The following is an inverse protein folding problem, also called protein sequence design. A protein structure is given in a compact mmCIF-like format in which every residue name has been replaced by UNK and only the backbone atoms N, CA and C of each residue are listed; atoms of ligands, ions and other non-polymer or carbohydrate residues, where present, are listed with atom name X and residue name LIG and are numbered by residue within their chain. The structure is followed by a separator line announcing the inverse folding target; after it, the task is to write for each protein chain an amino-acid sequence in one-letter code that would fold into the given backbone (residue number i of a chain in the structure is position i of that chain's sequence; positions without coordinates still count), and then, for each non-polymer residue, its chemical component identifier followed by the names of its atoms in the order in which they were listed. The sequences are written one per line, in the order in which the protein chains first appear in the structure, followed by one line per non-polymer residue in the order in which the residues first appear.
data_IF_896471341104
#
_entry.id   IF_896471341104
#
_cell.length_a   1.000
_cell.length_b   1.000
_cell.length_c   1.000
_cell.angle_alpha   90.00
_cell.angle_beta   90.00
_cell.angle_gamma   90.00
#
_symmetry.space_group_name_H-M   'P 1'
#
loop_
_entity.id
_entity.type
_entity.pdbx_description
1 polymer ?
#
# COMPACT_ATOMS: atom_id res chain seq x y z
N UNK A 1 24.40 -0.81 8.23
CA UNK A 1 23.79 -0.18 8.84
C UNK A 1 22.19 -0.46 8.36
N UNK A 2 21.90 -1.35 9.33
CA UNK A 2 20.35 -2.23 9.07
C UNK A 2 19.11 -0.97 9.29
N UNK A 3 18.38 -0.66 8.30
CA UNK A 3 17.82 0.13 8.34
C UNK A 3 16.64 -0.94 8.85
N UNK A 4 15.90 0.04 10.00
CA UNK A 4 15.43 -0.91 11.16
C UNK A 4 13.76 -0.50 9.85
N UNK A 5 13.17 -2.04 9.55
CA UNK A 5 12.03 -1.57 8.37
C UNK A 5 11.05 -1.25 9.12
N UNK A 6 10.84 -0.39 9.48
CA UNK A 6 9.29 0.02 10.26
C UNK A 6 8.03 -0.90 9.81
N UNK A 7 7.32 -1.71 10.35
CA UNK A 7 6.34 -2.73 10.02
C UNK A 7 5.10 -2.31 10.99
N UNK A 8 4.22 -1.52 9.81
CA UNK A 8 3.41 -0.89 10.29
C UNK A 8 2.10 -2.16 10.73
N UNK A 9 1.86 -2.65 11.81
CA UNK A 9 0.64 -3.84 12.34
C UNK A 9 -0.91 -3.14 11.86
N UNK A 10 -1.70 -3.63 10.93
CA UNK A 10 -2.91 -3.24 10.89
C UNK A 10 -3.84 -3.76 12.24
N UNK A 11 -3.84 -2.96 13.13
CA UNK A 11 -4.70 -3.49 14.29
C UNK A 11 -6.07 -2.53 14.78
N UNK A 12 -5.97 -1.51 14.22
CA UNK A 12 -7.25 -0.63 14.52
C UNK A 12 -7.30 0.28 12.90
N UNK A 13 -8.77 0.76 12.70
CA UNK A 13 -8.76 1.62 11.07
C UNK A 13 -7.65 2.99 11.17
N UNK A 14 -7.22 3.24 12.37
CA UNK A 14 -6.33 4.18 11.44
C UNK A 14 -5.28 3.75 11.35
N UNK A 15 -4.91 2.78 11.61
CA UNK A 15 -3.45 1.76 10.66
C UNK A 15 -3.73 1.90 9.57
N UNK A 16 -5.09 1.62 8.92
CA UNK A 16 -5.26 0.85 7.54
C UNK A 16 -4.47 2.28 6.38
N UNK A 17 -4.14 3.37 6.19
CA UNK A 17 -3.80 4.13 5.19
C UNK A 17 -2.18 3.94 5.06
N UNK A 18 -2.11 4.31 6.29
CA UNK A 18 -0.04 3.68 6.37
C UNK A 18 -0.16 1.98 6.24
N UNK A 19 -0.48 1.40 6.98
CA UNK A 19 -0.48 -0.15 6.49
C UNK A 19 -0.68 -0.60 4.85
N UNK A 20 -1.72 -0.17 4.11
CA UNK A 20 -1.95 -0.76 3.13
C UNK A 20 -1.03 0.47 1.95
N UNK A 21 -0.14 1.49 2.36
CA UNK A 21 0.91 2.08 1.74
C UNK A 21 2.18 1.53 1.77
N UNK A 22 2.35 0.51 2.94
CA UNK A 22 3.50 -0.66 3.01
C UNK A 22 3.11 -1.73 1.89
N UNK A 23 2.13 -2.79 1.47
CA UNK A 23 1.80 -3.31 1.03
C UNK A 23 1.84 -2.54 -0.48
N UNK A 24 0.94 -1.71 -1.05
CA UNK A 24 1.38 -1.26 -2.09
C UNK A 24 2.70 -1.27 -2.40
N UNK A 25 3.43 -0.18 -2.10
CA UNK A 25 5.06 -0.40 -1.81
C UNK A 25 5.48 -2.01 -2.55
N UNK A 26 5.37 -3.08 -1.41
CA UNK A 26 5.39 -4.01 -1.46
C UNK A 26 5.25 -5.27 -2.70
N UNK A 27 3.95 -4.56 -3.45
CA UNK A 27 3.47 -5.09 -4.43
C UNK A 27 4.15 -4.05 -5.81
N UNK A 28 4.49 -3.49 -5.64
CA UNK A 28 4.95 -2.51 -6.53
C UNK A 28 6.68 -2.79 -7.21
N UNK A 29 7.29 -3.64 -6.38
CA UNK A 29 8.64 -3.71 -6.49
C UNK A 29 8.71 -4.93 -7.57
N UNK A 30 7.50 -6.02 -7.79
CA UNK A 30 7.48 -6.71 -9.22
C UNK A 30 6.39 -6.56 -9.80
N UNK A 31 5.88 -4.88 -9.70
CA UNK A 31 4.42 -4.85 -10.73
C UNK A 31 3.63 -5.34 -10.62
N UNK A 32 3.06 -5.89 -9.34
CA UNK A 32 2.22 -6.90 -9.04
C UNK A 32 0.62 -6.12 -8.50
N UNK A 33 0.87 -4.57 -8.43
CA UNK A 33 -0.69 -3.87 -8.20
C UNK A 33 -1.28 -3.55 -8.68
N UNK A 34 -1.63 -3.94 -9.98
CA UNK A 34 -2.44 -4.57 -11.19
C UNK A 34 -2.83 -5.54 -10.64
N UNK A 35 -2.88 -6.83 -10.12
CA UNK A 35 -3.43 -7.99 -10.00
C UNK A 35 -4.03 -8.37 -8.47
N UNK A 36 -4.03 -6.76 -7.91
CA UNK A 36 -4.24 -6.59 -6.50
C UNK A 36 -4.83 -5.45 -6.48
N UNK A 37 -5.22 -4.46 -6.94
CA UNK A 37 -5.77 -3.60 -7.12
C UNK A 37 -6.96 -3.23 -6.48
N UNK A 38 -7.30 -2.69 -5.28
CA UNK A 38 -8.16 -2.55 -4.39
C UNK A 38 -9.64 -1.58 -5.00
N UNK A 39 -8.88 -0.75 -5.87
CA UNK A 39 -10.04 0.58 -6.48
C UNK A 39 -10.76 0.03 -7.73
N UNK A 40 -10.15 -1.43 -8.39
CA UNK A 40 -10.63 -2.14 -9.52
C UNK A 40 -11.84 -3.17 -9.01
N UNK A 41 -12.93 -3.40 -9.49
CA UNK A 41 -13.27 -4.63 -9.44
C UNK A 41 -12.93 -5.71 -9.98
N UNK A 42 -13.39 -7.00 -9.02
CA UNK A 42 -12.49 -8.04 -9.99
C UNK A 42 -12.34 -8.68 -11.32
N UNK A 43 -13.62 -8.32 -12.02
CA UNK A 43 -14.04 -8.43 -13.44
C UNK A 43 -12.82 -7.26 -14.09
N UNK A 44 -12.04 -5.93 -13.62
CA UNK A 44 -11.29 -5.43 -14.00
C UNK A 44 -9.95 -6.02 -13.98
N UNK A 45 -9.47 -6.67 -12.90
CA UNK A 45 -8.73 -6.81 -12.46
C UNK A 45 -7.92 -7.61 -13.85
N UNK A 46 -6.31 -7.70 -13.89
CA UNK A 46 -5.80 -8.63 -14.55
C UNK A 46 -5.51 -9.82 -13.65
N UNK A 47 -5.81 -11.03 -14.61
CA UNK A 47 -5.37 -12.16 -13.84
C UNK A 47 -3.48 -12.45 -14.10
N UNK A 48 -3.09 -13.22 -13.41
CA UNK A 48 -1.72 -13.19 -13.87
C UNK A 48 -1.78 -14.76 -14.86
N UNK A 49 -2.20 -15.83 -14.14
CA UNK A 49 -2.61 -16.78 -15.15
C UNK A 49 -2.84 -17.04 -16.50
N UNK A 50 -3.51 -16.12 -17.03
CA UNK A 50 -3.35 -15.74 -18.75
C UNK A 50 -2.38 -14.79 -19.47
N UNK A 51 -1.38 -13.91 -18.37
CA UNK A 51 -0.33 -13.94 -18.90
C UNK A 51 1.09 -15.28 -19.11
N UNK A 52 0.89 -16.57 -18.96
CA UNK A 52 1.64 -17.44 -18.69
C UNK A 52 1.87 -17.86 -20.09
N UNK A 53 2.78 -18.11 -19.68
CA UNK A 53 3.71 -18.50 -21.59
C UNK A 53 3.45 -19.68 -21.30
N UNK A 54 2.91 -19.41 -23.10
CA UNK A 54 2.25 -21.09 -23.89
C UNK A 54 3.49 -21.68 -24.51
N UNK A 55 3.93 -22.91 -23.91
CA UNK A 55 4.93 -23.74 -24.69
C UNK A 55 4.13 -23.82 -26.12
N UNK A 56 4.98 -23.65 -27.40
CA UNK A 56 4.84 -24.54 -28.56
C UNK A 56 5.63 -25.74 -28.62
N UNK A 57 4.68 -26.79 -29.44
CA UNK A 57 5.18 -28.07 -29.80
C UNK A 57 6.18 -28.02 -30.81
N UNK A 58 7.45 -28.88 -30.65
CA UNK A 58 8.76 -28.46 -31.90
C UNK A 58 7.88 -28.69 -33.27
N UNK A 59 7.28 -29.60 -33.79
CA UNK A 59 6.79 -29.77 -35.06
C UNK A 59 6.06 -28.41 -35.68
N UNK A 60 5.77 -27.29 -34.90
CA UNK A 60 5.35 -25.64 -35.01
C UNK A 60 6.80 -25.38 -35.67
N UNK A 61 8.11 -25.60 -35.79
CA UNK A 61 8.49 -25.32 -35.95
C UNK A 61 9.38 -25.66 -37.82
N UNK A 62 8.53 -26.89 -38.18
CA UNK A 62 9.05 -27.41 -38.85
C UNK A 62 8.62 -26.80 -40.50
N UNK A 63 8.70 -26.54 -41.54
CA UNK A 63 8.72 -26.34 -42.36
C UNK A 63 8.46 -27.19 -44.03
N UNK A 64 8.12 -28.05 -44.75
CA UNK A 64 6.42 -27.71 -44.28
C UNK A 64 5.78 -28.11 -42.87
N UNK A 65 4.95 -27.89 -42.71
CA UNK A 65 4.66 -28.52 -41.60
C UNK A 65 3.72 -29.46 -41.72
N UNK A 66 4.28 -30.29 -41.32
CA UNK A 66 3.63 -32.29 -41.08
C UNK A 66 3.06 -32.73 -39.87
N UNK A 67 2.25 -33.59 -40.09
CA UNK A 67 1.27 -34.43 -38.47
C UNK A 67 2.33 -35.33 -38.21
N UNK A 68 3.27 -35.71 -38.35
CA UNK A 68 4.41 -36.33 -38.20
C UNK A 68 4.89 -36.06 -36.59
N UNK A 69 5.06 -37.15 -35.65
CA UNK A 69 5.84 -36.97 -34.59
C UNK A 69 7.14 -36.31 -35.02
N UNK A 70 7.54 -35.17 -34.40
CA UNK A 70 8.95 -34.49 -34.66
C UNK A 70 9.43 -34.23 -33.33
N UNK A 71 10.56 -34.34 -33.24
CA UNK A 71 11.69 -33.83 -31.58
C UNK A 71 12.52 -32.86 -32.40
N UNK A 72 13.38 -32.22 -31.35
CA UNK A 72 14.72 -31.63 -31.82
C UNK A 72 15.28 -31.80 -32.69
N UNK A 73 16.06 -33.03 -32.62
CA UNK A 73 16.72 -33.90 -33.60
C UNK A 73 16.22 -34.08 -35.06
N UNK A 74 15.45 -33.77 -35.61
CA UNK A 74 14.83 -33.84 -36.61
C UNK A 74 14.61 -32.63 -37.44
N UNK A 75 14.91 -31.55 -36.46
CA UNK A 75 14.84 -30.39 -36.98
C UNK A 75 16.20 -29.60 -38.22
N UNK A 76 15.71 -28.96 -39.29
CA UNK A 76 17.29 -28.59 -40.31
C UNK A 76 17.94 -27.43 -39.16
N UNK A 77 19.10 -26.93 -39.32
CA UNK A 77 19.77 -26.32 -38.71
C UNK A 77 19.44 -24.85 -38.60
N UNK A 78 18.33 -24.28 -39.96
CA UNK A 78 17.75 -23.10 -39.66
C UNK A 78 16.69 -23.34 -38.95
N UNK A 79 15.70 -24.30 -39.17
CA UNK A 79 14.29 -24.90 -38.23
C UNK A 79 14.62 -24.36 -36.93
N UNK A 80 15.95 -25.38 -36.40
CA UNK A 80 16.68 -25.68 -35.04
C UNK A 80 17.05 -23.76 -33.98
N UNK A 81 17.66 -23.26 -35.28
CA UNK A 81 17.85 -21.66 -34.47
C UNK A 81 16.36 -20.92 -34.80
N UNK A 82 15.39 -21.00 -34.72
CA UNK A 82 14.13 -20.61 -35.29
C UNK A 82 14.03 -20.61 -33.66
N UNK A 83 13.69 -22.16 -33.59
CA UNK A 83 13.10 -23.06 -32.09
C UNK A 83 13.72 -22.37 -31.03
N UNK A 84 15.23 -22.49 -31.38
CA UNK A 84 16.30 -22.21 -30.10
C UNK A 84 15.94 -20.69 -29.69
N UNK A 85 15.42 -19.53 -30.74
CA UNK A 85 15.28 -18.28 -30.05
C UNK A 85 13.91 -18.19 -29.86
N UNK A 86 13.15 -18.95 -30.16
CA UNK A 86 11.73 -18.90 -29.30
C UNK A 86 11.95 -19.96 -28.07
N UNK A 87 12.95 -20.19 -27.28
CA UNK A 87 12.78 -21.37 -26.59
C UNK A 87 13.71 -20.29 -25.21
N UNK A 88 14.18 -19.49 -26.02
CA UNK A 88 15.48 -18.53 -24.99
C UNK A 88 14.29 -17.26 -24.93
N UNK A 89 13.26 -16.88 -25.56
CA UNK A 89 12.04 -15.97 -24.98
C UNK A 89 11.30 -16.75 -24.12
N UNK A 90 10.72 -17.77 -24.41
CA UNK A 90 9.72 -18.58 -24.03
C UNK A 90 10.64 -18.99 -22.32
N UNK A 91 11.66 -19.43 -21.84
CA UNK A 91 12.19 -19.34 -20.77
C UNK A 91 12.36 -18.11 -20.03
N UNK A 92 12.49 -17.07 -20.56
CA UNK A 92 12.30 -15.87 -20.13
C UNK A 92 11.28 -15.07 -19.49
N UNK A 93 10.67 -15.21 -20.53
CA UNK A 93 9.20 -15.05 -20.16
C UNK A 93 8.31 -15.77 -19.05
N UNK A 94 8.46 -17.18 -19.22
CA UNK A 94 8.53 -18.01 -18.42
C UNK A 94 8.70 -17.87 -16.31
N UNK A 95 10.36 -17.73 -16.51
CA UNK A 95 10.74 -17.11 -15.61
C UNK A 95 10.17 -15.56 -15.13
N UNK A 96 9.31 -14.76 -15.84
CA UNK A 96 9.32 -13.39 -15.51
C UNK A 96 7.61 -13.78 -14.24
N UNK A 97 7.24 -14.74 -15.41
CA UNK A 97 6.18 -15.21 -14.88
C UNK A 97 5.73 -15.71 -13.66
N UNK A 98 6.89 -16.52 -13.26
CA UNK A 98 7.09 -17.22 -12.10
C UNK A 98 7.52 -16.28 -10.83
N UNK A 99 8.65 -15.08 -11.17
CA UNK A 99 8.86 -14.66 -10.54
C UNK A 99 8.08 -13.82 -10.19
N UNK A 100 6.47 -13.13 -10.66
CA UNK A 100 5.75 -12.67 -10.61
C UNK A 100 4.57 -13.14 -9.24
N UNK A 101 4.39 -14.34 -9.77
CA UNK A 101 3.42 -15.89 -8.99
C UNK A 101 4.30 -15.87 -7.97
N UNK A 102 5.64 -16.21 -7.66
CA UNK A 102 6.35 -16.23 -5.93
C UNK A 102 6.13 -14.75 -5.61
N UNK A 103 6.13 -13.81 -6.16
CA UNK A 103 5.95 -12.53 -5.53
C UNK A 103 4.65 -12.26 -4.81
N UNK A 104 3.67 -12.53 -5.58
CA UNK A 104 1.69 -12.72 -5.24
C UNK A 104 1.82 -13.76 -4.03
N UNK A 105 2.73 -14.80 -4.08
CA UNK A 105 2.33 -15.55 -2.81
C UNK A 105 3.23 -14.74 -1.46
N UNK A 106 3.99 -14.42 -1.59
CA UNK A 106 4.97 -13.86 -1.03
C UNK A 106 4.25 -12.45 -0.47
N UNK A 107 3.54 -11.69 -0.75
CA UNK A 107 2.68 -10.59 -0.73
C UNK A 107 1.31 -10.74 0.38
N UNK A 108 0.60 -11.91 -0.24
CA UNK A 108 0.15 -12.87 0.79
C UNK A 108 0.32 -13.28 2.20
N UNK A 109 1.49 -13.69 1.84
CA UNK A 109 2.62 -14.33 3.65
C UNK A 109 2.82 -12.76 4.17
N UNK A 110 3.17 -11.75 3.70
CA UNK A 110 3.17 -10.38 4.55
C UNK A 110 2.11 -9.86 4.67
N UNK A 111 0.75 -9.81 3.99
CA UNK A 111 -0.24 -9.17 4.65
C UNK A 111 -0.69 -10.10 5.98
N UNK A 112 -0.45 -11.51 5.95
CA UNK A 112 -0.91 -12.41 7.37
C UNK A 112 -0.36 -12.06 8.45
N UNK A 113 1.22 -11.73 8.45
CA UNK A 113 2.00 -11.21 9.12
C UNK A 113 2.07 -9.97 9.79
N UNK A 114 1.43 -9.12 9.19
CA UNK A 114 1.12 -7.89 9.31
C UNK A 114 -0.18 -7.41 9.82
N UNK A 115 -1.13 -8.39 10.38
CA UNK A 115 -2.17 -7.79 11.00
C UNK A 115 -2.53 -8.18 12.38
N UNK A 116 -3.37 -8.08 12.65
CA UNK A 116 -2.93 -7.78 14.23
C UNK A 116 -3.76 -9.77 14.42
N UNK A 117 -3.48 -10.36 15.75
CA UNK A 117 -3.90 -11.83 15.39
C UNK A 117 -5.46 -11.76 15.98
N UNK A 118 -6.27 -11.16 15.96
CA UNK A 118 -7.66 -10.74 16.21
C UNK A 118 -8.44 -10.59 14.82
N UNK A 119 -7.78 -10.22 13.68
CA UNK A 119 -8.10 -10.05 12.57
C UNK A 119 -7.64 -11.14 11.16
N UNK A 120 -7.01 -11.95 11.77
CA UNK A 120 -6.26 -13.14 10.91
C UNK A 120 -8.30 -13.86 10.53
N UNK A 121 -8.89 -14.34 11.70
CA UNK A 121 -10.00 -15.35 11.23
C UNK A 121 -10.89 -14.37 10.38
N UNK A 122 -10.68 -13.24 9.50
CA UNK A 122 -11.39 -12.35 8.60
C UNK A 122 -10.82 -13.18 7.23
N UNK A 123 -9.62 -13.32 7.27
CA UNK A 123 -9.47 -13.95 5.95
C UNK A 123 -8.81 -15.51 5.88
N UNK A 124 -9.45 -16.41 7.23
CA UNK A 124 -9.02 -17.54 6.51
C UNK A 124 -9.26 -18.16 5.52
N UNK A 125 -10.47 -18.30 4.74
CA UNK A 125 -11.29 -18.20 3.36
C UNK A 125 -10.46 -17.92 2.03
N UNK A 126 -9.50 -16.73 2.36
CA UNK A 126 -9.62 -16.26 1.10
C UNK A 126 -8.28 -16.87 0.55
N UNK A 127 -8.44 -16.93 -0.83
CA UNK A 127 -6.98 -17.60 -1.42
C UNK A 127 -6.23 -16.93 -1.95
N UNK A 128 -6.15 -15.69 -2.21
CA UNK A 128 -5.57 -14.94 -2.75
C UNK A 128 -4.89 -13.70 -2.18
N UNK A 129 -4.07 -12.79 -2.21
CA UNK A 129 -3.58 -11.46 -1.66
C UNK A 129 -4.99 -10.16 -2.03
N UNK A 130 -5.64 -10.53 -2.79
CA UNK A 130 -6.60 -9.74 -3.60
C UNK A 130 -8.02 -9.21 -2.51
N UNK A 131 -8.44 -11.39 -2.45
CA UNK A 131 -9.46 -11.41 -1.32
C UNK A 131 -9.07 -11.25 -0.24
N UNK A 132 -8.02 -11.28 0.62
CA UNK A 132 -7.43 -10.83 1.84
C UNK A 132 -7.31 -9.57 1.67
N UNK A 133 -6.93 -9.11 1.30
CA UNK A 133 -7.15 -7.00 0.90
C UNK A 133 -8.44 -6.55 1.01
N UNK A 134 -9.06 -7.06 0.19
CA UNK A 134 -10.41 -6.56 -0.34
C UNK A 134 -11.40 -7.01 1.35
N UNK A 135 -11.19 -8.12 1.76
CA UNK A 135 -12.01 -8.61 3.13
C UNK A 135 -11.51 -7.40 4.07
N UNK A 136 -10.28 -6.98 4.43
CA UNK A 136 -9.66 -6.37 5.57
C UNK A 136 -10.09 -5.11 5.24
N UNK A 137 -10.46 -4.49 3.67
CA UNK A 137 -10.71 -3.15 2.91
C UNK A 137 -12.08 -3.05 3.78
N UNK A 138 -13.38 -4.25 3.77
CA UNK A 138 -14.68 -3.69 4.32
C UNK A 138 -14.43 -3.96 5.34
N UNK A 139 -14.02 -4.72 6.38
CA UNK A 139 -14.15 -4.31 7.82
C UNK A 139 -12.74 -3.81 8.20
N UNK A 140 -11.74 -2.78 8.23
CA UNK A 140 -10.99 -1.67 8.56
C UNK A 140 -10.66 -0.75 8.01
N UNK A 141 -11.30 -0.82 6.78
CA UNK A 141 -11.22 0.71 6.41
C UNK A 141 -11.95 1.80 6.81
N UNK A 142 -11.85 2.62 7.47
CA UNK A 142 -12.42 3.59 8.27
C UNK A 142 -13.37 4.22 6.86
N UNK A 143 -14.39 4.63 7.21
CA UNK A 143 -15.19 5.23 6.36
C UNK A 143 -14.74 7.14 6.67
N UNK A 144 -14.98 7.90 5.01
CA UNK A 144 -14.37 9.29 5.93
C UNK A 144 -14.89 9.94 6.68
N UNK A 145 -16.07 9.61 7.27
CA UNK A 145 -16.74 10.16 8.32
C UNK A 145 -16.21 9.85 9.77
N UNK A 146 -15.40 8.15 10.03
CA UNK A 146 -15.23 7.74 10.81
C UNK A 146 -13.49 8.35 10.73
N UNK A 147 -12.85 8.14 10.04
CA UNK A 147 -11.35 8.97 9.69
C UNK A 147 -11.56 10.47 10.16
N UNK A 148 -12.28 11.65 9.69
CA UNK A 148 -13.07 12.91 10.33
C UNK A 148 -13.14 13.01 11.61
N UNK A 149 -13.87 11.63 12.54
CA UNK A 149 -14.32 11.89 13.49
C UNK A 149 -13.24 11.44 14.42
N UNK A 150 -12.18 10.68 14.23
CA UNK A 150 -10.87 10.37 14.71
C UNK A 150 -9.49 11.39 14.74
N UNK A 151 -9.75 12.22 13.51
CA UNK A 151 -8.57 12.84 13.43
C UNK A 151 -9.36 14.44 14.09
N UNK A 152 -10.32 14.62 14.60
CA UNK A 152 -11.12 15.73 15.28
C UNK A 152 -10.36 15.40 16.59
N UNK A 153 -11.33 13.76 16.84
CA UNK A 153 -10.66 13.67 18.64
C UNK A 153 -9.20 13.71 19.02
N UNK A 154 -8.60 13.38 18.25
CA UNK A 154 -6.52 13.47 18.49
C UNK A 154 -6.26 14.96 18.01
N UNK A 155 -6.88 15.52 17.31
CA UNK A 155 -7.24 16.96 17.13
C UNK A 155 -7.49 18.01 18.71
N UNK A 156 -8.63 17.71 19.16
CA UNK A 156 -8.95 18.30 20.32
C UNK A 156 -8.02 17.85 21.77
N UNK A 157 -7.08 16.29 21.74
CA UNK A 157 -6.62 15.71 22.48
C UNK A 157 -4.94 16.56 22.58
N UNK A 158 -4.44 16.83 21.28
CA UNK A 158 -3.20 18.00 21.00
C UNK A 158 -3.66 19.33 21.22
N UNK A 159 -4.58 19.82 21.33
CA UNK A 159 -5.15 21.05 21.85
C UNK A 159 -5.06 21.10 23.33
N UNK A 160 -5.22 20.56 24.22
CA UNK A 160 -4.97 19.65 25.54
C UNK A 160 -3.31 19.51 26.03
N UNK A 161 -2.67 20.80 25.89
CA UNK A 161 -1.19 20.12 26.43
C UNK A 161 -1.16 19.09 27.51
N UNK A 162 -0.13 18.24 27.43
CA UNK A 162 -0.18 16.91 28.41
C UNK A 162 0.81 17.71 29.17
N UNK A 163 0.32 17.56 30.75
CA UNK A 163 0.71 17.62 31.90
C UNK A 163 2.31 16.86 32.31
N UNK A 164 2.10 15.72 31.58
CA UNK A 164 3.63 14.74 32.08
C UNK A 164 4.36 14.08 31.05
N UNK A 165 3.41 14.44 29.49
CA UNK A 165 4.07 14.02 28.37
C UNK A 165 5.56 15.28 28.04
N UNK A 166 6.15 14.56 27.16
CA UNK A 166 7.37 15.11 25.96
C UNK A 166 6.92 15.99 25.62
N UNK A 167 7.03 17.15 25.71
CA UNK A 167 6.97 18.00 24.46
C UNK A 167 7.61 17.64 23.17
N UNK A 168 8.68 17.47 22.65
CA UNK A 168 8.81 16.83 21.32
C UNK A 168 7.45 16.08 20.98
N UNK A 169 7.31 14.99 21.71
CA UNK A 169 6.29 14.22 21.00
C UNK A 169 5.04 14.46 20.85
N UNK A 170 4.83 15.45 21.92
CA UNK A 170 3.38 16.35 21.82
C UNK A 170 3.34 17.04 20.50
N UNK A 171 4.76 17.73 19.98
CA UNK A 171 3.91 18.49 19.36
C UNK A 171 4.71 17.96 17.90
N UNK A 172 5.08 16.37 17.47
CA UNK A 172 5.61 16.02 16.51
C UNK A 172 4.19 15.49 15.99
N UNK A 173 3.37 14.93 17.08
CA UNK A 173 1.64 14.69 16.69
C UNK A 173 0.90 15.90 16.60
N UNK A 174 1.17 16.94 16.96
CA UNK A 174 0.38 18.18 16.33
C UNK A 174 0.53 18.33 14.86
N UNK A 175 2.09 18.89 14.72
CA UNK A 175 2.23 18.81 13.32
C UNK A 175 1.74 17.91 12.21
N UNK A 176 2.00 16.75 12.75
CA UNK A 176 0.99 15.16 12.08
C UNK A 176 -0.62 15.69 11.78
N UNK A 177 -0.83 15.84 13.23
CA UNK A 177 -2.51 15.87 13.27
C UNK A 177 -2.96 16.60 11.93
N UNK A 178 -2.27 18.37 12.46
CA UNK A 178 -2.49 19.32 11.32
C UNK A 178 -2.61 19.05 10.49
N UNK A 179 -1.67 18.52 9.33
CA UNK A 179 -1.34 18.28 8.22
C UNK A 179 -2.27 17.15 7.72
N UNK A 180 -2.84 16.16 8.16
CA UNK A 180 -3.77 15.48 7.95
C UNK A 180 -5.29 16.04 8.13
N UNK A 181 -5.40 16.62 8.80
CA UNK A 181 -6.55 17.54 9.06
C UNK A 181 -6.36 18.86 7.88
N UNK A 182 -5.91 19.27 7.29
CA UNK A 182 -5.20 20.33 6.12
C UNK A 182 -5.42 19.28 4.78
N UNK A 183 -4.98 18.58 5.31
CA UNK A 183 -4.75 17.67 3.56
C UNK A 183 -6.81 16.79 3.47
N UNK A 184 -6.82 16.49 4.99
CA UNK A 184 -8.75 16.31 4.36
C UNK A 184 -9.54 17.19 4.50
N UNK A 185 -9.33 18.69 3.99
CA UNK A 185 -9.72 20.08 3.91
C UNK A 185 -10.70 20.34 5.35
N UNK A 186 -10.17 19.86 6.37
CA UNK A 186 -11.07 20.26 7.64
C UNK A 186 -11.25 21.48 8.14
N UNK A 187 -12.60 21.71 8.58
CA UNK A 187 -12.70 23.50 9.10
C UNK A 187 -11.72 23.98 10.06
N UNK A 188 -11.05 22.92 10.97
CA UNK A 188 -9.94 23.08 11.83
C UNK A 188 -8.73 24.08 11.65
N UNK A 189 -8.36 23.60 10.48
CA UNK A 189 -7.07 24.12 9.73
C UNK A 189 -7.44 25.32 8.93
N UNK A 190 -8.71 25.51 8.75
CA UNK A 190 -9.25 26.97 7.51
C UNK A 190 -8.85 28.25 8.57
N UNK A 191 -7.79 28.97 7.47
CA UNK A 191 -7.44 30.54 7.43
C UNK A 191 -6.13 30.27 9.27
N UNK A 192 -6.47 30.90 9.86
CA UNK A 192 -5.18 30.93 11.12
C UNK A 192 -5.82 30.01 12.47
N UNK A 193 -6.71 29.13 12.10
CA UNK A 193 -7.58 28.10 13.24
C UNK A 193 -6.58 27.41 13.84
N UNK A 194 -5.98 27.05 13.04
CA UNK A 194 -4.72 25.87 13.82
C UNK A 194 -3.40 26.68 14.66
N UNK A 195 -3.05 27.95 14.17
CA UNK A 195 -1.93 28.77 14.47
C UNK A 195 -3.05 29.33 15.63
N UNK A 196 -3.60 29.61 15.66
CA UNK A 196 -4.39 30.17 17.10
C UNK A 196 -4.90 29.12 18.69
N UNK A 197 -5.18 27.85 17.57
CA UNK A 197 -5.02 26.97 18.61
C UNK A 197 -3.67 26.52 19.93
N UNK A 198 -3.11 26.43 18.44
CA UNK A 198 -1.64 25.82 19.09
C UNK A 198 -0.87 26.88 20.20
N UNK A 199 -1.30 28.42 19.40
CA UNK A 199 -0.83 29.59 20.64
C UNK A 199 -1.35 29.47 22.12
N UNK A 200 -2.97 28.73 22.00
CA UNK A 200 -3.75 28.53 23.21
C UNK A 200 -3.37 27.79 24.38
N UNK A 201 -3.02 26.53 23.31
CA UNK A 201 -2.36 25.12 24.15
C UNK A 201 -1.09 25.58 24.64
N UNK A 202 -0.24 26.19 24.16
CA UNK A 202 0.65 26.41 24.85
C UNK A 202 0.99 27.87 25.73
N UNK A 203 -0.02 28.54 26.54
CA UNK A 203 -0.47 29.25 27.64
C UNK A 203 0.24 28.89 28.89
N UNK A 204 -0.01 27.51 28.97
CA UNK A 204 0.17 26.92 30.18
C UNK A 204 1.78 26.51 30.26
N UNK A 205 2.62 27.23 29.41
CA UNK A 205 4.10 27.03 28.86
C UNK A 205 4.31 29.02 29.47
N UNK A 206 4.20 29.55 28.90
CA UNK A 206 4.44 31.06 28.94
C UNK A 206 2.99 31.69 28.40
N UNK A 207 2.33 32.38 29.23
CA UNK A 207 1.19 33.27 29.06
C UNK A 207 1.29 34.40 28.46
N UNK A 208 2.36 35.20 28.92
CA UNK A 208 2.77 36.39 28.44
C UNK A 208 3.58 36.27 26.72
N UNK A 209 3.96 35.52 26.14
CA UNK A 209 4.30 35.13 25.00
C UNK A 209 3.44 34.66 24.43
N UNK A 210 2.25 33.93 24.32
CA UNK A 210 0.94 33.62 23.97
C UNK A 210 0.42 34.43 23.39
N UNK A 211 0.35 35.17 24.77
CA UNK A 211 -1.21 36.74 24.62
C UNK A 211 -0.39 37.76 23.63
N UNK A 212 0.72 37.42 23.77
CA UNK A 212 1.78 38.79 22.45
C UNK A 212 1.58 37.71 20.98
N UNK A 213 1.90 36.53 21.16
CA UNK A 213 1.30 35.98 19.65
C UNK A 213 -0.15 35.91 19.24
N UNK A 214 -0.62 35.75 19.88
CA UNK A 214 -2.43 36.07 19.75
C UNK A 214 -2.35 37.34 19.06
N UNK A 215 -2.26 38.12 20.10
CA UNK A 215 -2.43 39.85 19.39
C UNK A 215 -1.58 39.93 17.79
N UNK A 216 -0.53 39.46 17.49
CA UNK A 216 0.32 39.71 16.38
C UNK A 216 -0.59 39.19 15.59
N UNK A 217 -1.11 37.67 15.37
CA UNK A 217 -1.97 37.41 15.01
C UNK A 217 -3.00 37.57 14.21
N UNK A 218 -4.03 37.99 15.19
CA UNK A 218 -5.13 38.74 15.10
C UNK A 218 -5.07 40.07 14.16
N UNK A 219 -3.70 40.81 14.19
CA UNK A 219 -3.50 42.15 13.79
C UNK A 219 -2.78 42.03 12.23
N UNK A 220 -2.73 41.32 11.78
CA UNK A 220 -2.29 40.43 11.01
C UNK A 220 -3.40 39.67 9.68
N UNK A 221 -4.55 39.94 10.25
CA UNK A 221 -5.90 39.76 9.54
C UNK A 221 -6.52 41.58 8.61
#
# INVERSE_FOLDING_TARGET
MQVARASVTLRKPDDWSKWLLTRKISADRNSLWEYVNLDLSPERLKMLEDERPKELEVRRFRNPLTDEQIDIPDLTATELATYNSWARRFDRDEARWLTKEKALRTLSLEIVQTIDVKHLDLILDCADAYSQLRTLKKHLCPSIGQRNHQLRARYTAVCTRPKTANLDTWFDEWVTITRLLTEAKMPETTSKRAQEEFILSTRGLDDSWAATQLQDLIKKE
#
